data_IF_299176535736
#
_entry.id   IF_299176535736
#
_cell.length_a   1.000
_cell.length_b   1.000
_cell.length_c   1.000
_cell.angle_alpha   90.00
_cell.angle_beta   90.00
_cell.angle_gamma   90.00
#
_symmetry.space_group_name_H-M   'P 1'
#
loop_
_entity.id
_entity.type
_entity.pdbx_description
1 polymer ?
#
# COMPACT_ATOMS: atom_id res chain seq x y z
N UNK A 1 3.62 2.69 3.25
CA UNK A 1 3.22 3.54 1.50
C UNK A 1 1.63 2.46 0.97
N UNK A 2 0.71 3.32 1.15
CA UNK A 2 -0.76 2.83 1.11
C UNK A 2 -0.82 3.02 -0.08
N UNK A 3 -2.13 2.37 -0.93
CA UNK A 3 -2.95 2.52 -2.18
C UNK A 3 -3.99 1.64 -2.19
N UNK A 4 -4.96 2.21 -2.89
CA UNK A 4 -6.26 1.43 -3.12
C UNK A 4 -6.03 0.79 -4.54
N UNK A 5 -6.50 -0.55 -4.26
CA UNK A 5 -7.13 -1.19 -5.54
C UNK A 5 -8.44 -1.45 -5.99
N UNK A 6 -8.50 -1.15 -7.08
CA UNK A 6 -9.87 -1.05 -7.82
C UNK A 6 -10.61 -1.94 -8.10
N UNK A 7 -12.13 -2.30 -7.96
CA UNK A 7 -12.73 -3.63 -7.39
C UNK A 7 -13.12 -4.11 -9.07
N UNK A 8 -12.75 -5.36 -9.19
CA UNK A 8 -13.33 -5.90 -10.81
C UNK A 8 -14.54 -6.13 -10.58
N UNK A 9 -15.70 -5.88 -11.01
CA UNK A 9 -17.11 -6.21 -11.01
C UNK A 9 -17.10 -7.87 -10.93
N UNK A 10 -17.12 -8.65 -10.11
CA UNK A 10 -17.60 -10.09 -10.22
C UNK A 10 -16.09 -10.73 -8.95
N UNK A 11 -15.64 -10.56 -8.67
CA UNK A 11 -14.52 -11.16 -7.87
C UNK A 11 -14.84 -10.90 -6.79
N UNK A 12 -15.78 -10.06 -5.94
CA UNK A 12 -15.67 -9.69 -4.45
C UNK A 12 -17.03 -9.36 -4.13
N UNK A 13 -18.19 -10.16 -4.10
CA UNK A 13 -19.33 -9.84 -4.43
C UNK A 13 -20.27 -8.42 -3.57
N UNK A 14 -19.57 -7.57 -3.40
CA UNK A 14 -19.93 -6.37 -2.87
C UNK A 14 -19.32 -4.82 -3.41
N UNK A 15 -18.70 -4.58 -4.30
CA UNK A 15 -18.21 -3.45 -5.03
C UNK A 15 -17.35 -3.00 -3.97
N UNK A 16 -16.68 -3.43 -3.12
CA UNK A 16 -15.19 -3.28 -2.18
C UNK A 16 -13.91 -3.47 -2.67
N UNK A 17 -13.23 -2.45 -2.63
CA UNK A 17 -11.71 -2.28 -2.91
C UNK A 17 -10.56 -2.90 -1.61
N UNK A 18 -9.54 -3.96 -1.97
CA UNK A 18 -8.62 -4.04 -0.80
C UNK A 18 -7.35 -3.07 -1.18
N UNK A 19 -7.03 -2.73 -0.22
CA UNK A 19 -5.93 -2.49 0.36
C UNK A 19 -4.22 -2.94 0.49
N UNK A 20 -3.57 -2.77 -0.89
CA UNK A 20 -2.36 -2.87 -0.56
C UNK A 20 -1.52 -1.99 -0.26
N UNK A 21 -0.34 -2.64 1.35
CA UNK A 21 0.47 -2.09 1.60
C UNK A 21 2.09 -2.86 1.16
N UNK A 22 3.07 -1.78 1.56
CA UNK A 22 4.45 -2.00 1.96
C UNK A 22 4.61 -1.26 2.99
N UNK A 23 5.34 -2.13 3.90
CA UNK A 23 5.61 -1.22 5.21
C UNK A 23 7.04 -1.83 5.24
N UNK A 24 7.93 -1.25 6.33
CA UNK A 24 9.32 -1.17 6.55
C UNK A 24 9.28 -1.84 8.08
N UNK A 25 8.68 -1.27 8.82
CA UNK A 25 8.71 -2.29 10.10
C UNK A 25 7.34 -2.66 10.97
N UNK A 26 6.13 -2.38 10.28
CA UNK A 26 4.74 -3.35 10.17
C UNK A 26 4.02 -2.41 11.09
N UNK A 27 4.94 -1.05 11.51
CA UNK A 27 3.63 -0.47 12.80
C UNK A 27 2.36 0.51 12.31
N UNK A 28 2.50 0.56 10.70
CA UNK A 28 1.17 1.27 9.79
C UNK A 28 -0.11 0.15 9.92
N UNK A 29 0.80 -1.00 9.41
CA UNK A 29 -0.08 -2.13 8.44
C UNK A 29 -0.86 -2.86 9.94
N UNK A 30 0.23 -2.95 11.25
CA UNK A 30 -0.56 -3.67 12.63
C UNK A 30 -1.69 -2.59 13.09
N UNK A 31 -1.35 -1.39 13.20
CA UNK A 31 -3.03 -0.63 13.36
C UNK A 31 -3.88 -0.82 12.31
N UNK A 32 -3.74 -0.85 11.23
CA UNK A 32 -4.60 -1.44 10.23
C UNK A 32 -5.44 -2.45 9.84
N UNK A 33 -4.52 -3.74 10.88
CA UNK A 33 -5.14 -4.55 10.70
C UNK A 33 -6.04 -4.43 12.29
N UNK A 34 -5.44 -4.49 12.94
CA UNK A 34 -6.06 -5.05 14.52
C UNK A 34 -5.65 -3.69 15.54
N UNK A 35 -6.59 -3.56 16.29
CA UNK A 35 -6.07 -2.66 17.50
C UNK A 35 -7.63 -1.20 17.67
N UNK A 36 -7.19 -0.47 16.49
CA UNK A 36 -7.78 0.75 16.35
C UNK A 36 -9.42 0.34 16.16
N UNK A 37 -10.34 0.88 16.41
CA UNK A 37 -12.05 1.00 16.59
C UNK A 37 -12.31 1.48 15.23
N UNK A 38 -11.44 2.38 14.85
CA UNK A 38 -11.73 3.11 13.21
C UNK A 38 -10.36 3.28 12.60
N UNK A 39 -10.17 3.09 11.47
CA UNK A 39 -8.94 3.49 10.43
C UNK A 39 -9.22 4.62 9.63
N UNK A 40 -8.83 5.46 9.22
CA UNK A 40 -8.91 6.47 8.25
C UNK A 40 -7.85 6.45 7.04
N UNK A 41 -8.19 5.83 5.85
CA UNK A 41 -7.29 5.80 4.95
C UNK A 41 -7.63 6.63 3.87
N UNK A 42 -6.27 8.01 3.71
CA UNK A 42 -6.35 9.02 2.51
C UNK A 42 -5.35 8.91 1.74
N UNK A 43 -5.92 8.75 0.46
CA UNK A 43 -5.71 7.98 -0.65
C UNK A 43 -5.65 9.45 -1.94
N UNK A 44 -4.68 9.59 -2.85
CA UNK A 44 -5.18 10.37 -4.16
C UNK A 44 -5.50 9.34 -5.15
N UNK A 45 -5.72 9.82 -6.22
CA UNK A 45 -6.00 9.47 -7.45
C UNK A 45 -5.52 8.59 -8.00
N UNK A 46 -4.30 8.92 -7.85
CA UNK A 46 -3.10 7.81 -8.24
C UNK A 46 -2.73 6.94 -7.79
N UNK A 47 -3.20 6.22 -6.71
CA UNK A 47 -3.20 5.28 -5.92
C UNK A 47 -4.21 4.00 -6.02
N UNK A 48 -5.02 4.41 -6.75
CA UNK A 48 -6.28 3.42 -7.72
C UNK A 48 -5.35 2.81 -8.65
N UNK A 49 -5.56 1.08 -8.57
CA UNK A 49 -5.23 0.32 -9.37
C UNK A 49 -6.31 -0.73 -9.81
N UNK A 50 -6.01 -1.33 -10.74
CA UNK A 50 -7.33 -2.45 -11.29
C UNK A 50 -7.29 -3.60 -10.31
N UNK A 51 -5.53 -4.24 -10.29
CA UNK A 51 -5.80 -5.08 -9.64
C UNK A 51 -4.39 -5.49 -9.12
N UNK A 52 -4.06 -6.40 -8.17
CA UNK A 52 -3.40 -6.94 -6.83
C UNK A 52 -1.64 -6.84 -8.01
N UNK A 53 -1.61 -7.78 -8.73
CA UNK A 53 -0.49 -7.83 -9.84
C UNK A 53 -0.22 -5.93 -10.30
N UNK A 54 -0.35 -5.32 -10.68
CA UNK A 54 -0.81 -3.89 -10.65
C UNK A 54 -0.23 -3.37 -9.34
N UNK A 55 -1.29 -3.37 -8.50
CA UNK A 55 -0.43 -2.72 -7.29
C UNK A 55 0.84 -3.21 -6.75
N UNK A 56 1.42 -4.13 -6.68
CA UNK A 56 2.62 -4.87 -6.59
C UNK A 56 3.86 -4.30 -7.22
N UNK A 57 3.62 -4.12 -8.69
CA UNK A 57 4.19 -3.31 -9.43
C UNK A 57 4.55 -2.06 -9.29
N UNK A 58 3.26 -1.33 -8.98
CA UNK A 58 3.25 0.57 -8.69
C UNK A 58 4.12 0.23 -7.53
N UNK A 59 4.35 -0.44 -6.50
CA UNK A 59 4.62 -0.15 -5.12
C UNK A 59 5.85 -0.54 -5.63
N UNK A 60 6.34 -1.55 -6.09
CA UNK A 60 7.66 -1.93 -6.64
C UNK A 60 8.82 -0.37 -7.14
N UNK A 61 7.74 0.12 -8.38
CA UNK A 61 8.62 1.09 -8.86
C UNK A 61 8.51 2.11 -8.01
N UNK A 62 7.63 2.61 -6.67
CA UNK A 62 7.81 3.73 -6.24
C UNK A 62 8.51 3.40 -4.68
N UNK A 63 8.78 2.21 -4.77
CA UNK A 63 10.21 2.02 -3.34
C UNK A 63 11.44 2.73 -3.32
N UNK A 64 11.89 2.97 -4.44
CA UNK A 64 13.43 3.56 -4.50
C UNK A 64 13.09 5.01 -4.43
N UNK A 65 12.03 5.81 -4.99
CA UNK A 65 11.72 7.00 -4.52
C UNK A 65 11.24 7.36 -2.83
N UNK A 66 10.91 6.60 -2.57
CA UNK A 66 10.53 6.01 -1.41
C UNK A 66 11.84 6.19 -0.27
N UNK A 67 12.27 5.05 -0.85
CA UNK A 67 13.50 4.95 -0.17
C UNK A 67 14.88 5.43 0.12
N UNK A 68 14.57 6.86 -1.41
CA UNK A 68 15.59 8.01 -1.76
C UNK A 68 15.04 8.89 0.01
N UNK A 69 13.83 9.52 -0.02
CA UNK A 69 13.18 10.10 0.80
C UNK A 69 13.42 9.73 1.99
N UNK A 70 13.48 8.73 2.15
CA UNK A 70 13.82 8.77 4.00
C UNK A 70 15.35 8.22 4.23
N UNK A 71 15.97 8.77 3.47
CA UNK A 71 17.66 8.25 3.33
C UNK A 71 17.83 7.10 3.79
N UNK A 72 17.33 5.74 2.99
CA UNK A 72 17.61 4.46 3.59
C UNK A 72 18.87 4.33 2.27
N UNK A 73 19.55 3.47 2.94
CA UNK A 73 21.07 2.91 1.86
C UNK A 73 20.40 1.64 1.23
N UNK A 74 19.48 1.42 0.13
CA UNK A 74 19.79 0.51 -0.15
C UNK A 74 19.76 0.32 -1.66
N UNK A 75 19.92 -0.71 -2.57
CA UNK A 75 20.54 -0.39 -3.90
C UNK A 75 19.42 -0.01 -4.74
N UNK A 76 18.28 0.15 -4.51
CA UNK A 76 17.46 0.62 -5.33
C UNK A 76 17.45 2.28 -5.64
N UNK A 77 18.04 2.69 -4.56
CA UNK A 77 18.27 4.12 -4.41
C UNK A 77 19.81 4.60 -5.39
N UNK A 78 20.24 3.21 -5.34
CA UNK A 78 21.32 3.85 -6.81
C UNK A 78 20.88 3.62 -8.15
N UNK A 79 20.19 2.63 -8.47
CA UNK A 79 19.90 2.09 -9.33
C UNK A 79 18.30 2.45 -9.77
N UNK A 80 17.73 3.14 -9.11
CA UNK A 80 16.12 3.57 -9.24
C UNK A 80 15.20 2.61 -9.64
N UNK A 81 15.49 0.95 -9.72
CA UNK A 81 14.68 -0.31 -9.74
C UNK A 81 15.00 -1.13 -8.75
N UNK A 82 13.60 -1.34 -8.17
CA UNK A 82 13.33 -2.56 -6.95
C UNK A 82 14.36 -3.89 -7.37
N UNK A 83 15.19 -5.10 -6.91
CA UNK A 83 15.86 -5.72 -7.13
C UNK A 83 15.72 -6.88 -5.92
N UNK A 84 14.15 -6.70 -5.23
CA UNK A 84 14.09 -7.26 -4.20
C UNK A 84 15.39 -7.76 -3.39
N UNK A 85 16.31 -6.44 -3.31
CA UNK A 85 17.54 -6.50 -2.13
C UNK A 85 17.13 -7.02 -0.83
N UNK A 86 18.33 -7.60 -0.15
CA UNK A 86 18.24 -8.33 1.08
C UNK A 86 19.52 -7.60 1.45
N UNK A 87 19.41 -6.19 2.03
CA UNK A 87 19.87 -5.07 3.21
C UNK A 87 19.30 -5.10 4.50
N UNK A 88 20.03 -5.05 5.32
CA UNK A 88 19.72 -4.17 6.81
C UNK A 88 18.74 -2.91 6.25
N UNK A 89 18.97 -2.22 6.02
CA UNK A 89 18.38 -1.21 5.41
C UNK A 89 17.15 -1.05 4.54
N UNK A 90 16.42 -2.22 4.10
CA UNK A 90 15.17 -2.99 3.49
C UNK A 90 14.31 -1.91 3.78
N UNK A 91 13.40 -1.11 2.95
CA UNK A 91 11.94 -0.80 3.38
C UNK A 91 10.72 -1.58 3.32
N UNK A 92 11.35 -2.89 2.03
CA UNK A 92 9.88 -3.50 1.40
C UNK A 92 9.72 -5.04 2.60
N UNK A 93 9.50 -4.80 3.57
CA UNK A 93 9.73 -5.81 4.54
C UNK A 93 7.97 -6.51 4.24
N UNK A 94 7.21 -5.85 4.88
CA UNK A 94 5.78 -6.62 4.78
C UNK A 94 4.95 -6.34 3.66
N UNK A 95 4.26 -7.06 2.71
CA UNK A 95 3.80 -6.92 2.11
C UNK A 95 2.11 -7.24 2.92
N UNK A 96 1.52 -6.05 2.75
CA UNK A 96 0.05 -6.73 3.06
C UNK A 96 -0.85 -6.12 2.07
N UNK A 97 -1.96 -7.57 2.00
CA UNK A 97 -3.21 -7.17 1.64
C UNK A 97 -4.04 -7.12 2.43
N UNK A 98 -5.24 -6.40 2.11
CA UNK A 98 -6.30 -6.34 2.84
C UNK A 98 -7.48 -6.38 1.91
N UNK A 99 -8.36 -7.35 1.93
CA UNK A 99 -9.03 -7.77 0.98
C UNK A 99 -10.61 -7.05 1.28
N UNK A 100 -10.86 -7.25 2.71
CA UNK A 100 -12.05 -6.77 2.99
C UNK A 100 -12.28 -6.36 4.36
N UNK A 101 -12.91 -5.83 5.13
CA UNK A 101 -12.98 -5.64 6.45
C UNK A 101 -14.37 -5.95 7.11
N UNK A 102 -14.68 -6.88 5.84
CA UNK A 102 -16.40 -7.25 6.88
C UNK A 102 -16.26 -7.85 7.94
N UNK A 103 -15.77 -8.44 8.98
CA UNK A 103 -15.93 -8.94 10.15
C UNK A 103 -16.40 -7.39 10.92
N UNK A 104 -15.46 -6.55 10.41
CA UNK A 104 -15.74 -5.03 11.44
C UNK A 104 -15.99 -3.93 10.61
N UNK A 105 -17.74 -4.06 10.22
CA UNK A 105 -18.35 -3.06 9.00
C UNK A 105 -17.89 -1.61 9.58
N UNK A 106 -17.67 -1.26 8.50
CA UNK A 106 -17.34 0.47 8.78
C UNK A 106 -16.28 1.09 9.49
N UNK A 107 -15.20 -0.19 10.09
CA UNK A 107 -13.88 0.05 10.64
C UNK A 107 -12.80 0.63 9.80
N UNK A 108 -12.71 0.34 8.46
CA UNK A 108 -11.73 1.02 7.63
C UNK A 108 -12.61 1.85 6.91
N UNK A 109 -12.48 3.42 6.85
CA UNK A 109 -12.78 3.96 6.21
C UNK A 109 -11.89 4.78 4.61
N UNK A 110 -12.05 4.39 3.20
CA UNK A 110 -11.16 5.26 2.45
C UNK A 110 -11.71 6.33 2.04
N UNK A 111 -10.99 7.65 2.35
CA UNK A 111 -11.17 8.76 1.57
C UNK A 111 -10.42 8.50 0.17
N UNK A 112 -11.06 9.22 -0.55
CA UNK A 112 -10.42 9.43 -2.19
C UNK A 112 -10.06 10.41 -2.39
N UNK A 113 -9.54 11.39 -2.82
CA UNK A 113 -8.95 12.31 -3.37
C UNK A 113 -8.90 12.63 -4.90
N UNK A 114 -9.69 13.53 -5.35
CA UNK A 114 -9.58 13.52 -6.64
C UNK A 114 -8.20 14.03 -7.46
N UNK A 115 -7.33 14.32 -6.26
CA UNK A 115 -6.03 14.66 -7.15
C UNK A 115 -4.98 13.65 -6.79
N UNK A 116 -3.58 13.89 -7.59
CA UNK A 116 -2.70 13.40 -7.32
C UNK A 116 -1.65 13.48 -5.93
N UNK A 117 -1.71 12.80 -4.68
CA UNK A 117 -1.17 13.22 -3.24
C UNK A 117 -0.02 11.85 -3.24
N UNK A 118 1.05 12.71 -2.80
CA UNK A 118 2.15 11.76 -2.69
C UNK A 118 2.65 10.75 -4.18
N UNK A 119 3.93 9.96 -3.67
CA UNK A 119 4.39 9.04 -4.57
C UNK A 119 3.15 7.82 -5.28
#
# INVERSE_FOLDING_TARGET
>A
MNYHRRLHPGRCGNGKGGLVNIDCSGNRVAGMIFGPKRVIVVAGANKLVDDLDEAVKRLRRIAPLNARRIKHHTPCVETGKCMDCQVQQRLCNYLTVINHGMKFPGRITVVMVGEETGF
#
